data_IF_633188201928
#
_entry.id   IF_633188201928
#
_cell.length_a   1.000
_cell.length_b   1.000
_cell.length_c   1.000
_cell.angle_alpha   90.00
_cell.angle_beta   90.00
_cell.angle_gamma   90.00
#
_symmetry.space_group_name_H-M   'P 1'
#
loop_
_entity.id
_entity.type
_entity.pdbx_description
1 polymer ?
#
# COMPACT_ATOMS: atom_id res chain seq x y z
N UNK A 1 -10.69 -60.42 -26.23
CA UNK A 1 -11.43 -60.37 -25.05
C UNK A 1 -11.91 -58.91 -24.86
N UNK A 2 -13.35 -59.19 -25.15
CA UNK A 2 -14.19 -57.54 -24.04
C UNK A 2 -15.49 -58.36 -23.11
N UNK A 3 -15.09 -58.30 -22.05
CA UNK A 3 -15.74 -58.69 -20.99
C UNK A 3 -16.75 -57.45 -20.70
N UNK A 4 -17.93 -57.37 -21.01
CA UNK A 4 -19.36 -56.54 -20.16
C UNK A 4 -18.74 -56.27 -18.83
N UNK A 5 -18.71 -54.99 -18.02
CA UNK A 5 -18.90 -54.31 -16.65
C UNK A 5 -20.57 -54.36 -16.91
N UNK A 6 -21.40 -55.13 -16.62
CA UNK A 6 -22.87 -55.04 -16.37
C UNK A 6 -22.83 -54.73 -14.69
N UNK A 7 -23.96 -53.05 -15.13
CA UNK A 7 -24.37 -52.59 -13.87
C UNK A 7 -25.66 -53.66 -13.59
N UNK A 8 -25.54 -53.94 -12.36
CA UNK A 8 -26.61 -54.29 -11.37
C UNK A 8 -27.50 -53.20 -10.92
N UNK A 9 -28.58 -52.91 -11.34
CA UNK A 9 -29.46 -51.74 -10.73
C UNK A 9 -30.41 -52.19 -9.70
N UNK A 10 -30.03 -52.28 -8.17
CA UNK A 10 -31.21 -53.17 -7.35
C UNK A 10 -31.97 -51.22 -6.79
N UNK A 11 -33.12 -50.91 -7.38
CA UNK A 11 -34.26 -50.04 -6.82
C UNK A 11 -34.69 -49.74 -5.94
N UNK A 12 -34.41 -50.65 -4.43
CA UNK A 12 -34.75 -50.20 -3.91
C UNK A 12 -34.16 -50.21 -2.31
N UNK A 13 -33.00 -49.40 -2.40
CA UNK A 13 -31.81 -49.13 -1.90
C UNK A 13 -31.09 -47.89 -1.89
N UNK A 14 -30.99 -47.16 -3.18
CA UNK A 14 -30.84 -46.44 -3.56
C UNK A 14 -28.92 -46.10 -2.93
N UNK A 15 -28.13 -46.96 -3.05
CA UNK A 15 -26.84 -46.99 -2.89
C UNK A 15 -26.09 -47.57 -4.16
N UNK A 16 -25.16 -46.55 -4.98
CA UNK A 16 -23.95 -47.63 -6.16
C UNK A 16 -22.66 -47.95 -5.11
N UNK A 17 -22.60 -48.69 -5.12
CA UNK A 17 -21.09 -48.74 -4.28
C UNK A 17 -20.19 -48.85 -5.29
N UNK A 18 -18.94 -48.10 -5.94
CA UNK A 18 -17.81 -48.75 -6.02
C UNK A 18 -16.64 -48.38 -5.47
N UNK A 19 -16.01 -49.61 -4.69
CA UNK A 19 -14.36 -49.97 -4.14
C UNK A 19 -13.12 -49.33 -5.22
N UNK A 20 -12.73 -48.32 -5.00
CA UNK A 20 -11.18 -48.44 -5.27
C UNK A 20 -10.82 -47.32 -4.85
N UNK A 21 -9.84 -47.19 -4.47
CA UNK A 21 -8.73 -46.43 -4.16
C UNK A 21 -8.32 -44.82 -4.23
N UNK A 22 -7.35 -44.40 -2.99
CA UNK A 22 -6.94 -42.73 -2.68
C UNK A 22 -6.66 -41.95 -4.08
N UNK A 23 -6.83 -41.06 -4.02
CA UNK A 23 -6.22 -39.76 -3.76
C UNK A 23 -6.66 -38.72 -3.62
N UNK A 24 -6.19 -38.05 -2.46
CA UNK A 24 -6.42 -36.39 -1.73
C UNK A 24 -6.52 -35.67 -2.67
N UNK A 25 -7.71 -34.87 -3.70
CA UNK A 25 -7.53 -34.27 -4.32
C UNK A 25 -7.97 -32.89 -3.31
N UNK A 26 -7.55 -31.75 -2.82
CA UNK A 26 -8.16 -30.69 -2.30
C UNK A 26 -8.76 -29.67 -2.99
N UNK A 27 -10.39 -30.20 -2.75
CA UNK A 27 -10.99 -30.05 -3.52
C UNK A 27 -11.97 -28.79 -2.06
N UNK A 28 -11.17 -27.42 -3.06
CA UNK A 28 -12.52 -26.17 -2.17
C UNK A 28 -13.67 -25.97 -2.59
N UNK A 29 -14.49 -26.77 -2.24
CA UNK A 29 -15.72 -26.78 -2.56
C UNK A 29 -16.41 -25.48 -2.42
N UNK A 30 -16.23 -24.60 -2.72
CA UNK A 30 -17.22 -23.29 -3.12
C UNK A 30 -17.80 -23.42 -3.88
N UNK A 31 -19.23 -23.96 -3.97
CA UNK A 31 -20.35 -23.73 -4.52
C UNK A 31 -21.59 -24.71 -3.68
N UNK A 32 -21.98 -24.01 -2.51
CA UNK A 32 -22.88 -24.40 -1.70
C UNK A 32 -23.71 -23.25 -2.17
N UNK A 33 -25.34 -23.41 -2.98
CA UNK A 33 -25.87 -22.51 -2.92
C UNK A 33 -26.82 -21.87 -1.59
N UNK A 34 -26.07 -20.50 -1.23
CA UNK A 34 -26.18 -20.23 0.62
C UNK A 34 -27.83 -19.29 0.58
N UNK A 35 -28.70 -19.98 1.01
CA UNK A 35 -29.62 -19.58 1.22
C UNK A 35 -29.75 -18.00 2.26
N UNK A 36 -30.69 -17.18 1.51
CA UNK A 36 -30.83 -15.84 2.05
C UNK A 36 -30.89 -15.70 3.34
N UNK A 37 -29.59 -15.10 4.16
CA UNK A 37 -29.36 -15.15 5.74
C UNK A 37 -28.81 -13.85 6.01
N UNK A 38 -29.45 -13.00 7.12
CA UNK A 38 -28.35 -11.98 7.32
C UNK A 38 -27.30 -12.64 8.24
N UNK A 39 -26.14 -11.57 8.67
CA UNK A 39 -24.92 -12.00 9.26
C UNK A 39 -25.69 -12.04 10.96
N UNK A 40 -25.66 -12.97 11.69
CA UNK A 40 -25.19 -12.92 13.05
C UNK A 40 -24.24 -12.40 13.82
N UNK A 41 -24.73 -11.40 14.63
CA UNK A 41 -23.97 -10.43 15.51
C UNK A 41 -22.55 -11.71 16.01
N UNK A 42 -23.04 -12.57 16.70
CA UNK A 42 -21.72 -13.60 17.09
C UNK A 42 -20.78 -14.10 16.15
N UNK A 43 -21.44 -13.85 14.58
CA UNK A 43 -20.77 -14.35 13.54
C UNK A 43 -19.42 -14.63 13.58
N UNK A 44 -18.69 -15.64 13.16
CA UNK A 44 -17.22 -15.68 13.29
C UNK A 44 -16.57 -16.38 12.19
N UNK A 45 -15.49 -15.90 11.36
CA UNK A 45 -15.24 -17.25 9.84
C UNK A 45 -14.86 -18.03 10.64
N UNK A 46 -15.24 -19.37 9.61
CA UNK A 46 -14.87 -20.81 9.67
C UNK A 46 -13.27 -20.90 9.97
N UNK A 47 -12.59 -21.98 10.38
CA UNK A 47 -11.44 -21.77 11.15
C UNK A 47 -10.55 -22.25 9.70
N UNK A 48 -10.90 -23.06 8.91
CA UNK A 48 -10.68 -23.14 7.29
C UNK A 48 -10.55 -22.02 6.64
N UNK A 49 -11.26 -21.15 6.83
CA UNK A 49 -10.66 -19.30 6.38
C UNK A 49 -10.02 -18.73 6.80
N UNK A 50 -9.47 -18.77 8.44
CA UNK A 50 -8.78 -18.29 9.13
C UNK A 50 -7.13 -19.15 8.61
N UNK A 51 -7.20 -20.17 8.44
CA UNK A 51 -5.95 -20.87 8.14
C UNK A 51 -5.69 -20.85 6.59
N UNK A 52 -6.22 -20.78 5.80
CA UNK A 52 -6.37 -20.15 4.30
C UNK A 52 -5.42 -18.39 4.11
N UNK A 53 -5.87 -17.84 5.21
CA UNK A 53 -5.54 -16.53 5.26
C UNK A 53 -4.22 -16.21 6.10
N UNK A 54 -4.01 -17.43 7.16
CA UNK A 54 -2.54 -17.15 7.82
C UNK A 54 -1.26 -17.72 7.18
N UNK A 55 -2.04 -19.13 6.11
CA UNK A 55 -1.09 -19.75 5.08
C UNK A 55 -0.84 -18.44 3.92
N UNK A 56 -1.67 -17.43 3.76
CA UNK A 56 -0.94 -16.18 2.99
C UNK A 56 -0.80 -15.13 3.70
N UNK A 57 -0.13 -15.52 4.52
CA UNK A 57 1.13 -14.74 4.76
C UNK A 57 0.79 -13.13 5.91
N UNK A 58 -0.99 -13.54 6.29
CA UNK A 58 -1.57 -12.62 7.38
C UNK A 58 -1.14 -12.85 8.59
N UNK A 59 -1.08 -11.18 9.54
CA UNK A 59 -1.25 -12.01 10.90
C UNK A 59 -2.54 -12.56 11.65
N UNK A 60 -2.51 -13.35 12.46
CA UNK A 60 -3.64 -13.52 13.44
C UNK A 60 -4.16 -12.62 14.13
N UNK A 61 -3.49 -11.73 14.64
CA UNK A 61 -3.89 -10.73 15.52
C UNK A 61 -4.57 -9.77 14.39
N UNK A 62 -4.49 -9.09 13.29
CA UNK A 62 -4.95 -8.36 12.08
C UNK A 62 -6.22 -8.99 11.49
N UNK A 63 -6.29 -10.89 11.52
CA UNK A 63 -7.63 -10.67 11.35
C UNK A 63 -8.58 -10.71 12.29
N UNK A 64 -8.11 -11.11 13.74
CA UNK A 64 -9.26 -10.95 14.42
C UNK A 64 -9.68 -9.51 14.75
N UNK A 65 -8.93 -8.64 14.37
CA UNK A 65 -8.92 -6.98 14.63
C UNK A 65 -10.17 -6.55 13.43
N UNK A 66 -10.56 -7.52 12.13
CA UNK A 66 -11.05 -7.27 11.24
C UNK A 66 -12.80 -7.76 11.77
N UNK A 67 -12.95 -8.59 12.40
CA UNK A 67 -14.04 -9.61 12.75
C UNK A 67 -15.33 -8.64 13.23
N UNK A 68 -14.86 -8.00 14.12
CA UNK A 68 -15.72 -6.84 14.76
C UNK A 68 -16.57 -6.30 13.89
N UNK A 69 -15.64 -4.89 13.05
CA UNK A 69 -15.88 -4.52 11.65
C UNK A 69 -16.91 -4.79 10.72
N UNK A 70 -16.38 -6.29 10.34
CA UNK A 70 -16.75 -6.98 9.31
C UNK A 70 -18.50 -7.35 9.96
N UNK A 71 -18.53 -7.69 11.12
CA UNK A 71 -19.58 -8.28 11.63
C UNK A 71 -20.90 -7.01 11.75
N UNK A 72 -20.55 -5.84 12.14
CA UNK A 72 -21.11 -4.32 12.09
C UNK A 72 -21.59 -3.93 11.01
N UNK A 73 -20.91 -4.04 9.79
CA UNK A 73 -20.81 -3.65 8.26
C UNK A 73 -21.94 -4.56 7.86
N UNK A 74 -21.81 -6.10 7.73
CA UNK A 74 -22.95 -6.67 7.08
C UNK A 74 -24.29 -7.33 8.21
N UNK A 75 -24.45 -6.76 9.35
CA UNK A 75 -25.45 -6.96 10.50
C UNK A 75 -26.45 -5.85 9.69
N UNK A 76 -26.23 -4.74 8.79
CA UNK A 76 -26.68 -3.34 8.54
C UNK A 76 -27.34 -3.51 7.24
N UNK A 77 -26.76 -4.38 6.55
CA UNK A 77 -27.03 -4.85 5.11
C UNK A 77 -28.13 -6.36 5.05
N UNK A 78 -28.90 -5.65 4.07
CA UNK A 78 -29.61 -6.86 3.51
C UNK A 78 -29.17 -8.20 2.97
N UNK A 79 -29.56 -9.45 3.25
CA UNK A 79 -28.97 -10.71 2.95
C UNK A 79 -27.97 -10.90 1.52
N UNK A 80 -27.20 -11.65 1.42
CA UNK A 80 -26.52 -11.81 0.88
C UNK A 80 -26.75 -13.37 0.28
N UNK A 81 -26.61 -13.16 -1.09
CA UNK A 81 -26.30 -14.78 -1.89
C UNK A 81 -25.17 -15.39 -1.92
N UNK A 82 -24.21 -14.87 -1.32
CA UNK A 82 -22.68 -15.60 -0.89
C UNK A 82 -22.68 -15.88 0.07
N UNK A 83 -21.60 -17.03 0.71
CA UNK A 83 -21.13 -16.76 2.01
C UNK A 83 -20.78 -15.76 3.01
N UNK A 84 -20.84 -15.18 4.00
CA UNK A 84 -20.30 -14.40 4.81
C UNK A 84 -18.59 -14.72 4.83
N UNK A 85 -18.38 -15.97 4.83
CA UNK A 85 -16.65 -16.31 4.61
C UNK A 85 -16.33 -15.98 3.27
N UNK A 86 -16.90 -15.76 1.81
CA UNK A 86 -15.78 -15.87 0.83
C UNK A 86 -15.94 -14.23 1.02
N UNK A 87 -17.24 -13.32 1.74
CA UNK A 87 -16.59 -12.01 1.57
C UNK A 87 -15.64 -11.66 2.71
N UNK A 88 -15.87 -12.66 3.69
CA UNK A 88 -14.32 -12.24 4.82
C UNK A 88 -12.89 -12.19 4.40
N UNK A 89 -12.97 -13.32 3.18
CA UNK A 89 -11.17 -13.31 2.69
C UNK A 89 -11.20 -12.45 1.85
N UNK A 90 -12.36 -11.66 0.98
CA UNK A 90 -12.05 -10.81 0.14
C UNK A 90 -12.03 -9.65 1.19
N UNK A 91 -12.66 -8.83 2.41
CA UNK A 91 -12.17 -8.14 2.87
C UNK A 91 -10.90 -8.12 3.47
N UNK A 92 -10.28 -9.07 4.23
CA UNK A 92 -9.16 -9.58 4.72
C UNK A 92 -8.24 -8.91 4.11
N UNK A 93 -8.23 -9.98 2.39
CA UNK A 93 -7.39 -8.96 1.00
C UNK A 93 -6.95 -7.83 1.18
N UNK A 94 -7.98 -7.52 0.83
CA UNK A 94 -8.41 -6.01 0.97
C UNK A 94 -7.91 -5.28 1.75
N UNK A 95 -8.11 -5.10 3.19
CA UNK A 95 -7.27 -4.48 4.09
C UNK A 95 -6.32 -5.07 4.49
N UNK A 96 -5.37 -6.25 4.01
CA UNK A 96 -4.13 -6.44 4.03
C UNK A 96 -3.52 -5.84 3.17
N UNK A 97 -3.88 -5.55 1.66
CA UNK A 97 -2.89 -5.31 1.10
C UNK A 97 -3.02 -3.34 1.67
N UNK A 98 -3.54 -2.79 1.83
CA UNK A 98 -3.83 -1.33 2.84
C UNK A 98 -2.62 -1.58 3.73
N UNK A 99 -2.56 -2.47 4.55
CA UNK A 99 -2.39 -2.64 5.69
C UNK A 99 -0.38 -3.11 5.64
N UNK A 100 -0.46 -3.79 4.77
CA UNK A 100 1.21 -3.80 3.71
C UNK A 100 1.99 -2.48 3.12
N UNK A 101 1.05 -1.88 2.85
CA UNK A 101 1.20 -0.75 2.21
C UNK A 101 1.35 0.27 3.14
N UNK A 102 0.56 0.35 3.86
CA UNK A 102 1.04 1.22 5.26
C UNK A 102 1.85 0.85 6.16
N UNK A 103 2.49 -0.25 6.16
CA UNK A 103 3.26 -0.83 6.97
C UNK A 103 4.75 -0.54 6.33
N UNK A 104 4.85 -0.70 4.66
CA UNK A 104 5.79 -0.55 3.59
C UNK A 104 6.34 1.03 4.13
N UNK A 105 5.26 1.74 4.25
CA UNK A 105 5.54 2.70 4.22
C UNK A 105 5.48 4.06 5.25
N UNK A 106 4.77 2.75 6.48
CA UNK A 106 5.49 3.10 7.70
C UNK A 106 6.75 3.55 8.27
N UNK A 107 7.63 4.52 7.47
CA UNK A 107 8.42 4.94 8.04
C UNK A 107 7.57 6.06 9.06
N UNK A 108 8.05 5.95 10.53
CA UNK A 108 7.98 6.74 11.13
C UNK A 108 8.38 8.41 10.90
N UNK A 109 7.39 9.40 11.13
CA UNK A 109 7.41 10.50 10.69
C UNK A 109 8.90 11.09 11.40
N UNK A 110 9.87 11.36 10.38
CA UNK A 110 11.16 11.34 11.03
C UNK A 110 11.38 13.14 10.61
N UNK A 111 12.25 13.81 11.15
CA UNK A 111 12.70 14.62 10.71
C UNK A 111 13.74 14.73 9.79
N UNK A 112 14.06 15.59 8.72
CA UNK A 112 15.01 15.14 7.67
C UNK A 112 16.21 15.13 8.52
N UNK A 113 17.38 14.01 7.93
CA UNK A 113 18.28 13.69 8.85
C UNK A 113 19.29 14.53 7.84
N UNK A 114 19.99 14.47 8.29
CA UNK A 114 21.72 15.53 7.65
C UNK A 114 22.16 14.64 6.09
N UNK A 115 22.47 13.51 6.66
CA UNK A 115 22.92 12.09 5.98
C UNK A 115 21.66 12.00 5.14
N UNK A 116 20.76 12.38 4.97
CA UNK A 116 19.11 11.83 4.04
C UNK A 116 19.79 11.55 2.75
N UNK A 117 19.07 11.39 1.67
CA UNK A 117 19.20 11.14 0.57
C UNK A 117 18.40 10.41 0.46
N UNK A 118 17.74 11.08 -1.38
CA UNK A 118 16.70 10.61 -1.83
C UNK A 118 16.54 8.73 -2.53
N UNK A 119 15.58 8.32 -2.00
CA UNK A 119 15.47 7.06 -2.48
C UNK A 119 16.37 6.64 -4.24
N UNK A 120 16.44 5.74 -4.46
CA UNK A 120 17.25 5.34 -6.37
C UNK A 120 15.61 5.33 -6.79
N UNK A 121 14.58 4.66 -6.73
CA UNK A 121 12.76 5.15 -7.24
C UNK A 121 13.02 6.30 -7.18
N UNK A 122 13.43 7.41 -6.45
CA UNK A 122 12.95 8.93 -6.50
C UNK A 122 13.71 9.60 -7.28
N UNK A 123 15.00 9.36 -7.46
CA UNK A 123 15.94 9.29 -8.59
C UNK A 123 15.21 9.08 -9.91
N UNK A 124 15.25 8.04 -9.87
CA UNK A 124 14.68 7.39 -11.22
C UNK A 124 13.27 7.80 -11.65
N UNK A 125 12.48 8.02 -11.03
CA UNK A 125 11.05 9.23 -11.18
C UNK A 125 11.67 10.52 -11.57
N UNK A 126 12.40 11.42 -10.84
CA UNK A 126 12.75 12.67 -11.41
C UNK A 126 13.36 12.47 -12.85
N UNK A 127 14.53 11.41 -13.29
CA UNK A 127 15.03 11.36 -14.50
C UNK A 127 14.03 11.20 -15.33
N UNK A 128 12.74 9.78 -15.25
CA UNK A 128 12.14 9.92 -16.02
C UNK A 128 11.33 10.42 -16.58
N UNK A 129 10.99 11.90 -15.66
CA UNK A 129 10.62 13.31 -15.81
C UNK A 129 11.74 14.50 -16.64
N UNK A 130 12.55 13.80 -17.12
CA UNK A 130 13.80 14.34 -18.12
C UNK A 130 14.14 15.82 -17.62
N UNK A 131 14.60 15.61 -16.26
CA UNK A 131 15.13 16.19 -14.95
C UNK A 131 16.58 15.56 -15.07
N UNK A 132 17.62 16.29 -14.84
CA UNK A 132 19.27 15.93 -15.30
C UNK A 132 19.40 15.73 -13.53
N UNK A 133 20.28 14.71 -13.44
CA UNK A 133 21.07 14.07 -11.93
C UNK A 133 21.72 15.51 -11.20
N UNK A 134 22.41 16.03 -12.39
CA UNK A 134 23.36 17.16 -11.45
C UNK A 134 22.59 18.27 -11.12
N UNK A 135 21.49 18.66 -11.47
CA UNK A 135 20.07 19.47 -11.09
C UNK A 135 19.68 19.11 -9.56
N UNK A 136 19.32 17.83 -9.31
CA UNK A 136 19.04 17.00 -7.97
C UNK A 136 19.85 17.35 -7.41
N UNK A 137 21.30 16.84 -7.30
CA UNK A 137 22.76 16.66 -7.07
C UNK A 137 22.74 18.39 -6.27
N UNK A 138 22.68 19.19 -7.34
CA UNK A 138 22.56 21.06 -6.76
C UNK A 138 21.84 21.39 -5.49
N UNK A 139 20.41 21.18 -6.00
CA UNK A 139 19.30 20.75 -5.00
C UNK A 139 19.18 20.32 -4.22
N UNK A 140 19.76 19.41 -3.83
CA UNK A 140 19.47 18.38 -2.55
C UNK A 140 20.13 19.18 -1.18
N UNK A 141 20.90 20.00 -1.26
CA UNK A 141 21.47 21.22 0.06
C UNK A 141 20.48 21.54 0.50
N UNK A 142 19.91 22.86 -0.27
CA UNK A 142 18.96 23.28 -0.13
C UNK A 142 17.70 23.04 0.14
N UNK A 143 17.23 21.96 0.35
CA UNK A 143 15.86 20.97 0.63
C UNK A 143 16.33 20.86 1.86
N UNK A 144 17.62 20.06 1.71
CA UNK A 144 17.50 19.86 3.57
C UNK A 144 18.06 20.88 4.50
N UNK A 145 18.22 21.45 3.96
CA UNK A 145 18.70 23.28 4.83
C UNK A 145 17.11 23.57 5.17
N UNK A 146 16.17 23.68 4.14
CA UNK A 146 14.77 24.00 4.00
C UNK A 146 14.12 23.26 5.09
N UNK A 147 14.17 22.18 5.27
CA UNK A 147 13.33 21.02 6.40
C UNK A 147 13.56 20.89 7.60
N UNK A 148 15.23 21.01 7.60
CA UNK A 148 15.79 20.93 8.93
C UNK A 148 15.59 22.22 9.26
N UNK A 149 15.23 23.83 9.35
CA UNK A 149 14.97 24.95 9.97
C UNK A 149 13.24 24.61 10.22
N UNK A 150 12.28 24.03 9.07
CA UNK A 150 11.36 24.15 9.30
C UNK A 150 10.45 22.88 10.37
N UNK A 151 11.44 21.88 10.60
CA UNK A 151 11.33 21.03 11.81
C UNK A 151 10.21 20.06 12.18
N UNK A 152 9.49 19.94 10.92
CA UNK A 152 8.33 19.40 10.38
C UNK A 152 8.98 17.92 10.30
N UNK A 153 8.24 16.92 11.01
CA UNK A 153 8.39 15.52 10.57
C UNK A 153 7.64 15.26 9.19
N UNK A 154 8.20 13.96 8.46
CA UNK A 154 7.39 13.31 7.29
C UNK A 154 7.23 12.18 7.25
N UNK A 155 6.45 11.52 7.23
CA UNK A 155 6.54 10.06 6.78
C UNK A 155 7.20 9.59 5.40
N UNK A 156 7.18 11.04 4.01
CA UNK A 156 7.92 10.46 2.70
C UNK A 156 8.73 11.94 2.55
N UNK A 157 10.24 11.47 2.57
CA UNK A 157 10.67 12.48 2.56
C UNK A 157 11.00 12.67 0.66
N UNK A 158 11.12 11.33 0.10
CA UNK A 158 11.05 11.37 -1.19
C UNK A 158 10.00 12.33 -2.08
N UNK A 159 8.65 11.67 -1.64
CA UNK A 159 7.30 12.20 -1.98
C UNK A 159 7.77 14.15 -2.10
N UNK A 160 8.13 14.63 -0.75
CA UNK A 160 8.14 15.61 -0.76
C UNK A 160 9.23 16.41 -1.73
N UNK A 161 10.68 16.16 -1.70
CA UNK A 161 11.73 16.06 -2.96
C UNK A 161 11.27 16.29 -4.26
N UNK A 162 10.63 15.13 -4.66
CA UNK A 162 9.79 14.86 -5.99
C UNK A 162 9.44 16.68 -6.05
N UNK A 163 8.26 16.58 -5.25
CA UNK A 163 7.26 17.78 -5.67
C UNK A 163 8.01 19.03 -5.86
N UNK A 164 9.12 19.35 -4.70
CA UNK A 164 9.92 20.25 -4.57
C UNK A 164 11.09 20.62 -5.97
N UNK A 165 11.49 19.42 -6.31
CA UNK A 165 11.92 19.31 -8.06
C UNK A 165 11.51 20.05 -8.90
N UNK A 166 10.09 19.55 -8.95
CA UNK A 166 8.87 19.98 -9.97
C UNK A 166 8.62 21.24 -9.88
N UNK A 167 8.55 21.95 -8.52
CA UNK A 167 8.42 23.26 -8.54
C UNK A 167 9.46 23.96 -9.08
N UNK A 168 10.77 23.94 -8.72
CA UNK A 168 11.78 24.04 -8.94
C UNK A 168 11.91 24.54 -10.42
N UNK A 169 11.94 23.26 -11.04
CA UNK A 169 11.98 23.13 -12.52
C UNK A 169 10.76 24.44 -13.31
N UNK A 170 9.50 24.41 -13.38
CA UNK A 170 8.49 24.86 -13.49
C UNK A 170 8.75 26.74 -13.29
N UNK A 171 9.75 26.62 -12.53
CA UNK A 171 10.54 28.28 -12.17
C UNK A 171 11.43 28.06 -12.76
N UNK A 172 12.12 27.97 -13.44
CA UNK A 172 13.47 28.41 -14.43
C UNK A 172 12.97 27.90 -15.91
N UNK A 173 11.98 26.87 -16.14
CA UNK A 173 11.09 26.91 -17.56
C UNK A 173 10.48 28.18 -18.18
N UNK A 174 9.82 28.67 -17.38
CA UNK A 174 9.53 30.20 -17.54
C UNK A 174 9.65 30.77 -18.78
N UNK A 175 8.62 31.76 -19.26
CA UNK A 175 9.81 32.44 -20.53
C UNK A 175 10.37 33.66 -20.33
N UNK A 176 11.60 33.38 -20.13
CA UNK A 176 12.44 34.13 -19.88
C UNK A 176 13.85 33.67 -20.00
N UNK A 177 14.22 32.72 -21.00
CA UNK A 177 15.63 32.93 -21.11
C UNK A 177 16.11 34.11 -21.75
N UNK A 178 16.87 34.42 -20.46
CA UNK A 178 18.36 35.06 -19.95
C UNK A 178 19.20 34.14 -18.95
N UNK A 179 20.43 34.05 -19.19
CA UNK A 179 20.97 33.41 -18.44
C UNK A 179 21.18 34.30 -16.83
N UNK A 180 20.80 33.69 -15.62
CA UNK A 180 20.91 34.52 -14.37
C UNK A 180 21.33 33.08 -14.00
N UNK A 181 22.75 32.95 -13.99
CA UNK A 181 23.44 32.63 -12.62
C UNK A 181 22.49 33.10 -11.64
N UNK A 182 21.76 32.77 -10.57
CA UNK A 182 21.47 33.19 -9.21
C UNK A 182 23.00 33.52 -8.65
N UNK A 183 23.79 35.31 -8.52
CA UNK A 183 24.55 35.11 -7.65
C UNK A 183 23.85 35.13 -6.22
N UNK A 184 23.96 34.65 -5.61
CA UNK A 184 23.36 34.18 -4.49
C UNK A 184 23.37 35.37 -3.72
N UNK A 185 21.94 36.42 -3.62
CA UNK A 185 22.46 37.31 -3.26
C UNK A 185 21.64 37.16 -1.64
N UNK A 186 23.07 36.54 -0.65
CA UNK A 186 22.84 36.83 0.39
C UNK A 186 22.80 38.36 1.41
N UNK A 187 21.30 38.32 1.42
CA UNK A 187 20.97 39.58 2.14
C UNK A 187 21.87 39.66 3.58
N UNK A 188 23.00 40.61 3.48
CA UNK A 188 24.38 40.51 4.53
C UNK A 188 23.31 41.95 5.37
N UNK A 189 23.27 41.80 6.57
CA UNK A 189 22.35 43.45 7.20
C UNK A 189 23.21 43.78 7.98
N UNK A 190 24.69 43.39 7.75
CA UNK A 190 25.93 44.17 8.05
C UNK A 190 26.68 44.83 7.46
N UNK A 191 26.81 44.96 6.37
CA UNK A 191 27.69 45.42 4.74
C UNK A 191 27.62 47.01 4.94
N UNK A 192 26.38 47.81 5.63
CA UNK A 192 25.82 48.99 5.95
C UNK A 192 26.80 50.24 6.80
N UNK A 193 27.46 49.49 7.48
CA UNK A 193 28.11 50.31 8.85
C UNK A 193 29.42 50.35 8.76
N UNK A 194 29.74 49.82 7.38
CA UNK A 194 31.43 50.16 7.37
C UNK A 194 31.97 51.91 6.63
N UNK A 195 31.00 52.43 5.75
CA UNK A 195 31.43 53.67 4.71
C UNK A 195 30.68 54.52 5.45
N UNK A 196 29.68 54.67 6.64
CA UNK A 196 29.59 56.19 7.12
C UNK A 196 30.66 56.66 8.14
N UNK A 197 32.15 56.77 8.46
CA UNK A 197 33.45 57.19 8.81
C UNK A 197 34.18 57.10 7.98
N UNK A 198 34.19 57.97 6.78
CA UNK A 198 35.58 58.31 5.76
C UNK A 198 35.12 59.32 5.09
N UNK A 199 34.03 60.32 5.67
CA UNK A 199 34.18 61.69 5.01
C UNK A 199 33.35 63.20 5.63
N UNK A 200 34.40 63.52 6.80
CA UNK A 200 34.80 64.39 7.22
C UNK A 200 35.77 64.65 7.67
#
# INVERSE_FOLDING_TARGET
MNKKNLISLDLDKKTISKAVSNKKKNNVQMNKVHEKSQISKTWRPSEDVIEILTRAGMDNEFLESLIPEFVIYWSERADVLISYNSKFIEHARLKWAQHSAEIETKADPTVISDDWQPSQDCIDIIQMAGIDNNFVEESLPEFKLYWKEDGRSSVSWDSKFINFIKKRVSFFDGPSGKQNKPSFNWYNPYEDEKEKKKTE
#
